data_IF_460985976442
#
_entry.id   IF_460985976442
#
_cell.length_a   1.000
_cell.length_b   1.000
_cell.length_c   1.000
_cell.angle_alpha   90.00
_cell.angle_beta   90.00
_cell.angle_gamma   90.00
#
_symmetry.space_group_name_H-M   'P 1'
#
loop_
_entity.id
_entity.type
_entity.pdbx_description
1 polymer ?
#
# COMPACT_ATOMS: atom_id res chain seq x y z
N UNK A 1 -10.21 -10.18 1.75
CA UNK A 1 -9.91 -9.98 2.80
C UNK A 1 -10.96 -9.21 3.62
N UNK A 2 -11.57 -9.33 4.91
CA UNK A 2 -13.10 -9.36 5.71
C UNK A 2 -12.99 -8.68 6.35
N UNK A 3 -14.09 -7.63 6.42
CA UNK A 3 -13.98 -6.94 7.95
C UNK A 3 -14.56 -8.07 9.04
N UNK A 4 -14.47 -7.18 10.22
CA UNK A 4 -15.20 -8.08 11.18
C UNK A 4 -16.84 -8.15 10.95
N UNK A 5 -17.33 -7.47 10.04
CA UNK A 5 -19.03 -8.04 9.77
C UNK A 5 -18.97 -9.04 8.74
N UNK A 6 -17.93 -9.65 8.34
CA UNK A 6 -17.95 -10.16 6.98
C UNK A 6 -17.97 -10.23 5.68
N UNK A 7 -17.43 -8.70 5.46
CA UNK A 7 -17.89 -7.92 4.47
C UNK A 7 -16.94 -7.88 3.59
N UNK A 8 -16.51 -8.08 2.24
CA UNK A 8 -15.21 -8.20 1.61
C UNK A 8 -14.84 -6.53 1.69
N UNK A 9 -13.44 -6.33 2.06
CA UNK A 9 -12.76 -5.10 1.44
C UNK A 9 -12.18 -5.25 0.38
N UNK A 10 -12.71 -4.16 -0.75
CA UNK A 10 -12.32 -3.83 -1.98
C UNK A 10 -11.63 -2.37 -1.78
N UNK A 11 -10.15 -2.52 -2.04
CA UNK A 11 -9.22 -1.28 -1.86
C UNK A 11 -9.26 -0.98 -3.59
N UNK A 12 -9.46 0.36 -4.37
CA UNK A 12 -8.88 0.63 -5.64
C UNK A 12 -7.86 1.23 -5.28
N UNK A 13 -6.57 0.67 -5.59
CA UNK A 13 -5.58 0.62 -5.77
C UNK A 13 -4.73 2.20 -6.12
N UNK A 14 -5.47 2.57 -7.13
CA UNK A 14 -5.24 4.12 -7.79
C UNK A 14 -6.22 4.85 -7.29
N UNK A 15 -6.69 4.78 -6.40
CA UNK A 15 -7.51 5.73 -5.46
C UNK A 15 -6.71 5.93 -4.08
N UNK A 16 -6.16 4.56 -3.38
CA UNK A 16 -5.17 4.15 -2.66
C UNK A 16 -3.96 4.84 -2.32
N UNK A 17 -3.14 5.34 -4.09
CA UNK A 17 -1.83 5.42 -3.97
C UNK A 17 -1.95 7.11 -4.56
N UNK A 18 -3.47 7.74 -4.78
CA UNK A 18 -3.28 8.63 -5.54
C UNK A 18 -2.68 10.27 -4.90
N UNK A 19 -2.59 9.96 -3.19
CA UNK A 19 -1.59 10.69 -2.78
C UNK A 19 -0.26 10.37 -2.57
N UNK A 20 0.07 8.96 -3.08
CA UNK A 20 1.72 8.67 -2.87
C UNK A 20 2.56 9.57 -3.65
N UNK A 21 3.62 9.99 -3.05
CA UNK A 21 4.66 10.30 -3.81
C UNK A 21 6.13 9.18 -4.06
N UNK A 22 5.95 9.12 -5.55
CA UNK A 22 7.17 8.47 -6.10
C UNK A 22 8.16 8.93 -6.18
N UNK A 23 9.38 8.97 -5.87
CA UNK A 23 10.10 9.53 -5.71
C UNK A 23 11.54 8.82 -6.07
N UNK A 24 11.57 7.94 -6.12
CA UNK A 24 12.31 6.55 -6.35
C UNK A 24 11.98 5.53 -7.49
N UNK A 25 12.97 4.97 -8.64
CA UNK A 25 12.33 3.98 -9.41
C UNK A 25 11.65 3.07 -8.77
N UNK A 26 12.00 3.11 -7.93
CA UNK A 26 11.70 1.50 -7.04
C UNK A 26 10.56 1.70 -6.56
N UNK A 27 9.75 2.74 -6.25
CA UNK A 27 8.59 3.13 -5.29
C UNK A 27 7.41 2.30 -5.85
N UNK A 28 7.20 2.50 -7.02
CA UNK A 28 5.78 1.77 -7.55
C UNK A 28 6.66 0.15 -7.27
N UNK A 29 7.40 0.01 -7.61
CA UNK A 29 7.91 -1.59 -7.86
C UNK A 29 7.12 -1.84 -6.21
N UNK A 30 7.26 -1.16 -4.97
CA UNK A 30 7.46 -2.02 -3.94
C UNK A 30 6.24 -2.08 -3.47
N UNK A 31 5.07 -1.49 -4.06
CA UNK A 31 3.81 -1.32 -3.98
C UNK A 31 3.19 -2.28 -4.36
N UNK A 32 3.83 -2.89 -5.72
CA UNK A 32 3.12 -3.32 -6.72
C UNK A 32 3.46 -4.76 -6.13
N UNK A 33 4.61 -4.69 -5.46
CA UNK A 33 5.09 -6.19 -4.39
C UNK A 33 4.42 -6.63 -3.53
N UNK A 34 4.29 -5.42 -2.44
CA UNK A 34 3.05 -5.33 -1.17
C UNK A 34 1.90 -5.83 -1.55
N UNK A 35 1.07 -5.90 -2.64
CA UNK A 35 0.02 -5.73 -3.03
C UNK A 35 -0.11 -6.83 -3.27
N UNK A 36 1.07 -7.78 -4.40
CA UNK A 36 1.05 -9.24 -4.63
C UNK A 36 1.07 -9.93 -3.44
N UNK A 37 2.29 -9.94 -3.05
CA UNK A 37 2.87 -10.92 -2.22
C UNK A 37 1.95 -10.76 -0.37
N UNK A 38 2.10 -9.64 -0.26
CA UNK A 38 1.42 -9.04 1.60
C UNK A 38 -0.23 -7.97 1.17
N UNK A 39 -0.81 -8.88 0.47
CA UNK A 39 -2.45 -7.90 0.00
C UNK A 39 -2.87 -7.65 1.49
N UNK A 40 -2.84 -7.91 2.88
CA UNK A 40 -3.31 -7.87 4.04
C UNK A 40 -2.77 -6.55 4.27
N UNK A 41 -1.56 -6.89 4.31
CA UNK A 41 -0.67 -5.81 4.14
C UNK A 41 -0.56 -4.29 3.73
N UNK A 42 -0.63 -4.26 2.19
CA UNK A 42 -1.23 -3.25 1.29
C UNK A 42 -2.72 -2.56 1.88
N UNK A 43 -3.48 -3.72 2.18
CA UNK A 43 -4.78 -2.99 2.44
C UNK A 43 -4.51 -2.31 3.79
N UNK A 44 -4.00 -2.93 5.08
CA UNK A 44 -3.60 -2.52 6.33
C UNK A 44 -3.42 -0.75 6.26
N UNK A 45 -1.95 -0.53 5.33
CA UNK A 45 -1.03 0.49 5.21
C UNK A 45 -2.31 1.44 4.09
N UNK A 46 -3.11 1.42 3.26
CA UNK A 46 -3.85 2.09 2.33
C UNK A 46 -5.15 2.47 3.61
N UNK A 47 -5.62 2.43 4.22
CA UNK A 47 -6.50 2.24 5.57
C UNK A 47 -5.55 3.60 6.28
N UNK A 48 -4.47 3.86 6.36
CA UNK A 48 -3.83 4.70 7.65
C UNK A 48 -3.56 6.09 6.89
N UNK A 49 -3.95 6.75 7.34
CA UNK A 49 -3.08 8.02 6.73
C UNK A 49 -2.03 8.24 6.21
N UNK A 50 -1.36 8.64 4.76
CA UNK A 50 -0.28 8.56 4.60
C UNK A 50 0.73 6.75 4.97
N UNK A 51 -0.13 5.78 5.20
CA UNK A 51 0.16 4.79 5.17
C UNK A 51 1.11 4.76 3.93
N UNK A 52 0.77 3.79 3.02
CA UNK A 52 1.43 4.18 1.90
C UNK A 52 2.52 4.34 1.35
N UNK A 53 2.75 6.28 1.76
CA UNK A 53 3.57 7.19 1.85
C UNK A 53 4.55 6.02 2.67
N UNK A 54 4.76 6.12 3.85
CA UNK A 54 5.68 5.62 4.95
C UNK A 54 5.79 4.34 4.61
N UNK A 55 5.01 3.53 3.89
CA UNK A 55 5.96 2.22 3.37
C UNK A 55 6.89 2.14 2.31
N UNK A 56 6.89 3.11 1.18
CA UNK A 56 7.36 3.33 0.29
C UNK A 56 8.69 4.16 0.91
N UNK A 57 8.83 5.55 1.90
CA UNK A 57 9.92 5.91 2.64
C UNK A 57 10.30 4.82 2.94
N UNK A 58 9.88 3.83 3.84
CA UNK A 58 10.85 2.73 4.71
C UNK A 58 11.77 1.97 3.83
N UNK A 59 11.19 1.36 2.58
CA UNK A 59 11.47 0.21 1.54
C UNK A 59 12.38 0.49 1.23
N UNK A 60 12.99 2.61 1.13
CA UNK A 60 13.92 2.96 0.49
C UNK A 60 15.18 3.02 1.18
N UNK A 61 14.70 3.62 2.13
CA UNK A 61 15.94 3.32 3.38
C UNK A 61 16.45 1.45 3.95
N UNK A 62 16.17 0.57 3.43
CA UNK A 62 16.36 -0.28 3.38
C UNK A 62 17.11 -0.92 1.87
N UNK A 63 17.01 0.04 0.69
CA UNK A 63 17.76 -0.50 -0.35
C UNK A 63 19.48 0.67 -0.23
#
# INVERSE_FOLDING_TARGET
MTDMDGRELVIECDKAEANVIYEEPLDAAYLSRLAREEPASYVSFALKPGGLQRYVEAMVEFN
#
